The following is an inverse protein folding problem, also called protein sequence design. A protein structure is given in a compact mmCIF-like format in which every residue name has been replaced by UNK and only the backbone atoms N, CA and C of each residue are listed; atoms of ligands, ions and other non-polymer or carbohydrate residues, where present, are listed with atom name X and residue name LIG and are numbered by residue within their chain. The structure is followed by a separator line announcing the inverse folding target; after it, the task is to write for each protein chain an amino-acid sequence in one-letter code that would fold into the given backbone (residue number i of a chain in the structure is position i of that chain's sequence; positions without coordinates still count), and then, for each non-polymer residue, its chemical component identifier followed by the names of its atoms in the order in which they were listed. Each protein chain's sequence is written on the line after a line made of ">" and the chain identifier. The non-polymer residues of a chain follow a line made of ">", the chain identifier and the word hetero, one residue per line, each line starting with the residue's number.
data_IF_265195093252
#
_entry.id   IF_265195093252
#
_cell.length_a   1.000
_cell.length_b   1.000
_cell.length_c   1.000
_cell.angle_alpha   90.00
_cell.angle_beta   90.00
_cell.angle_gamma   90.00
#
_symmetry.space_group_name_H-M   'P 1'
#
loop_
_entity.id
_entity.type
_entity.pdbx_description
1 polymer ?
#
# COMPACT_ATOMS: atom_id res chain seq x y z
N UNK A 1 -22.61 -8.62 -9.74
CA UNK A 1 -21.43 -8.14 -9.72
C UNK A 1 -20.78 -8.44 -7.89
N UNK A 2 -19.36 -8.48 -7.98
CA UNK A 2 -19.06 -7.95 -6.67
C UNK A 2 -18.21 -6.60 -6.66
N UNK A 3 -18.89 -6.08 -5.58
CA UNK A 3 -18.08 -4.72 -6.02
C UNK A 3 -17.56 -4.48 -3.90
N UNK A 4 -16.41 -4.27 -3.90
CA UNK A 4 -16.00 -3.44 -2.51
C UNK A 4 -15.88 -2.38 -2.38
N UNK A 5 -15.91 -1.49 -1.11
CA UNK A 5 -15.34 -0.08 -0.70
C UNK A 5 -14.62 -0.08 -1.15
N UNK A 6 -14.07 1.37 -1.43
CA UNK A 6 -12.44 1.50 -1.48
C UNK A 6 -11.97 1.81 -0.51
N UNK A 7 -12.68 2.06 0.98
CA UNK A 7 -11.91 1.76 2.61
C UNK A 7 -11.34 0.62 2.43
N UNK A 8 -11.95 -0.67 1.97
CA UNK A 8 -10.93 -2.16 2.34
C UNK A 8 -9.60 -1.98 1.72
N UNK A 9 -9.03 -1.22 0.87
CA UNK A 9 -7.80 -1.26 0.08
C UNK A 9 -7.45 -0.37 1.25
N UNK A 10 -7.40 1.00 1.66
CA UNK A 10 -7.06 2.07 2.14
C UNK A 10 -6.59 0.90 4.27
N UNK A 11 -7.54 -0.02 4.80
CA UNK A 11 -7.20 -1.09 5.61
C UNK A 11 -6.59 -1.99 5.20
N UNK A 12 -6.12 -2.18 4.24
CA UNK A 12 -5.14 -3.15 3.55
C UNK A 12 -3.60 -2.78 3.71
N UNK A 13 -3.81 -0.85 3.04
CA UNK A 13 -2.63 -0.75 2.95
C UNK A 13 -1.80 -0.61 4.42
N UNK A 14 -2.94 0.35 5.31
CA UNK A 14 -2.67 0.27 6.77
C UNK A 14 -2.29 -1.20 7.56
N UNK A 15 -2.34 -2.02 7.02
CA UNK A 15 -2.36 -3.34 7.94
C UNK A 15 -0.62 -3.29 7.73
N UNK A 16 -0.55 -3.24 6.50
CA UNK A 16 1.01 -3.25 5.40
C UNK A 16 1.84 -2.33 6.46
N UNK A 17 1.76 -1.46 6.36
CA UNK A 17 2.33 -0.25 7.08
C UNK A 17 2.56 -0.76 8.52
N UNK A 18 1.32 -1.21 9.11
CA UNK A 18 2.05 -1.16 10.50
C UNK A 18 2.56 -2.36 10.85
N UNK A 19 2.86 -3.30 9.49
CA UNK A 19 4.18 -4.74 9.96
C UNK A 19 5.27 -3.91 9.48
N UNK A 20 5.35 -3.28 8.33
CA UNK A 20 6.40 -2.78 7.85
C UNK A 20 7.07 -1.83 8.76
N UNK A 21 6.59 -0.85 10.09
CA UNK A 21 6.64 -0.10 11.19
C UNK A 21 7.39 -1.30 11.95
N UNK A 22 6.38 -2.32 12.32
CA UNK A 22 7.37 -3.01 13.40
C UNK A 22 8.42 -3.48 12.96
N UNK A 23 8.30 -4.21 11.68
CA UNK A 23 9.83 -4.46 11.22
C UNK A 23 11.15 -3.42 11.33
N UNK A 24 10.66 -2.62 11.15
CA UNK A 24 11.91 -1.11 11.21
C UNK A 24 11.94 -1.03 12.46
N UNK A 25 10.88 -0.76 13.88
CA UNK A 25 10.93 -0.91 15.39
C UNK A 25 12.10 -2.39 15.63
N UNK A 26 12.27 -3.23 14.87
CA UNK A 26 12.81 -4.26 15.27
C UNK A 26 14.55 -4.20 14.86
N UNK A 27 14.59 -3.38 13.24
CA UNK A 27 15.54 -3.67 12.73
C UNK A 27 16.55 -1.96 14.19
N UNK A 28 16.12 -0.82 14.09
CA UNK A 28 16.58 0.31 15.06
C UNK A 28 17.16 -0.58 16.23
N UNK A 29 15.92 -1.23 16.88
CA UNK A 29 16.60 -1.66 18.22
C UNK A 29 17.61 -2.97 18.14
N UNK A 30 18.14 -3.81 17.01
CA UNK A 30 18.64 -4.49 16.37
C UNK A 30 20.23 -3.63 16.10
N UNK A 31 19.91 -2.92 15.43
CA UNK A 31 21.48 -1.56 15.10
C UNK A 31 21.57 -0.99 16.91
N UNK A 32 20.95 -1.26 17.40
CA UNK A 32 21.16 -0.22 18.96
C UNK A 32 22.11 -1.59 19.28
N UNK A 33 21.67 -2.78 19.58
CA UNK A 33 22.07 -4.12 20.27
C UNK A 33 23.75 -4.51 20.20
N UNK A 34 23.31 -4.48 18.47
CA UNK A 34 24.58 -4.99 17.81
C UNK A 34 25.62 -3.84 18.15
N UNK A 35 25.38 -2.77 18.72
CA UNK A 35 26.27 -1.11 18.44
C UNK A 35 26.67 -1.17 17.13
N UNK A 36 25.74 -1.82 15.87
CA UNK A 36 26.75 -1.44 14.84
C UNK A 36 25.79 -0.09 14.27
N UNK A 37 25.99 0.76 15.29
CA UNK A 37 25.92 2.25 14.57
C UNK A 37 26.84 2.63 14.12
N UNK A 38 27.62 1.91 12.85
CA UNK A 38 28.63 2.25 11.96
C UNK A 38 27.70 3.54 10.77
N UNK A 39 28.31 4.44 10.00
CA UNK A 39 28.08 5.50 9.10
C UNK A 39 27.62 4.82 8.30
N UNK A 40 27.73 3.73 7.60
CA UNK A 40 26.81 2.75 6.36
C UNK A 40 25.68 2.26 7.14
N UNK A 41 25.53 1.98 8.59
CA UNK A 41 24.17 1.71 8.48
C UNK A 41 23.06 2.69 8.51
N UNK A 42 23.37 3.87 9.08
CA UNK A 42 22.92 4.92 9.78
C UNK A 42 22.75 5.44 8.33
N UNK A 43 23.29 5.43 7.09
CA UNK A 43 22.99 6.37 6.00
C UNK A 43 21.85 5.40 5.23
N UNK A 44 22.33 3.85 5.30
CA UNK A 44 20.71 2.81 5.03
C UNK A 44 19.42 3.07 5.40
N UNK A 45 19.84 3.22 6.89
CA UNK A 45 18.27 3.14 7.88
C UNK A 45 18.00 4.74 7.04
N UNK A 46 18.71 5.72 7.53
CA UNK A 46 18.32 7.19 7.10
C UNK A 46 17.65 6.99 5.43
N UNK A 47 18.19 6.54 4.36
CA UNK A 47 17.30 6.27 2.83
C UNK A 47 16.39 5.92 3.02
N UNK A 48 16.26 4.44 4.16
CA UNK A 48 14.62 3.70 4.01
C UNK A 48 13.89 4.72 4.89
N UNK A 49 14.33 5.44 5.97
CA UNK A 49 13.38 6.28 6.42
C UNK A 49 12.93 7.19 5.98
N UNK A 50 13.46 8.02 5.05
CA UNK A 50 13.30 9.21 4.05
C UNK A 50 12.71 8.68 3.14
N UNK A 51 12.86 7.66 2.40
CA UNK A 51 11.55 6.82 1.27
C UNK A 51 10.31 6.65 1.78
N UNK A 52 10.40 5.98 2.66
CA UNK A 52 9.16 5.63 3.65
C UNK A 52 8.10 7.27 3.81
N UNK A 53 8.34 7.69 4.48
CA UNK A 53 8.45 9.38 5.10
C UNK A 53 7.93 10.11 3.24
N UNK A 54 8.53 9.84 2.50
CA UNK A 54 8.18 10.53 1.24
C UNK A 54 6.86 9.54 0.48
N UNK A 55 6.87 8.22 0.58
CA UNK A 55 5.83 7.65 0.09
C UNK A 55 4.37 7.75 0.60
N UNK A 56 4.81 8.34 2.31
CA UNK A 56 3.33 8.72 3.19
C UNK A 56 2.89 9.72 2.67
N UNK A 57 3.82 10.89 2.13
CA UNK A 57 3.27 12.31 2.70
C UNK A 57 2.67 12.15 0.78
N UNK A 58 3.72 11.46 -0.06
CA UNK A 58 2.84 11.69 -1.44
C UNK A 58 1.62 11.02 -1.50
N UNK A 59 1.21 10.06 -0.90
CA UNK A 59 0.59 9.09 -0.67
C UNK A 59 -1.06 9.83 0.27
N UNK A 60 -0.93 10.65 0.82
CA UNK A 60 -1.80 11.46 1.81
C UNK A 60 -1.99 12.81 0.78
N UNK A 61 -1.46 13.14 -0.11
CA UNK A 61 -1.52 13.83 -1.13
C UNK A 61 -2.36 13.20 -2.50
N UNK A 62 -2.28 12.11 -2.51
CA UNK A 62 -2.85 11.70 -3.62
C UNK A 62 -4.52 11.18 -3.18
N UNK A 63 -4.53 10.77 -1.77
CA UNK A 63 -5.67 10.41 -1.64
C UNK A 63 -6.65 11.93 -0.90
N UNK A 64 -6.01 13.01 -1.22
CA UNK A 64 -7.24 14.17 -0.83
C UNK A 64 -8.31 14.39 -1.48
N UNK A 65 -9.40 14.67 -0.91
CA UNK A 65 -11.15 14.60 -1.49
C UNK A 65 -11.45 12.90 -2.36
N UNK A 66 -10.86 12.01 -1.46
CA UNK A 66 -11.02 10.54 -2.03
C UNK A 66 -12.15 10.58 -1.32
N UNK A 67 -13.27 9.79 -2.09
CA UNK A 67 -15.23 9.59 -1.78
C UNK A 67 -14.54 8.19 -1.22
N UNK A 68 -14.31 7.56 0.51
CA UNK A 68 -14.07 6.53 0.39
C UNK A 68 -15.17 5.19 0.15
N UNK A 69 -16.20 5.92 0.45
CA UNK A 69 -17.68 5.11 -0.21
C UNK A 69 -17.62 4.57 -1.55
N UNK A 70 -16.81 5.00 -2.51
CA UNK A 70 -17.09 4.56 -3.56
C UNK A 70 -16.68 3.03 -3.70
N UNK A 71 -17.81 2.38 -4.19
CA UNK A 71 -17.63 0.95 -4.65
C UNK A 71 -16.93 0.96 -6.35
N UNK A 72 -15.49 -0.10 -5.61
CA UNK A 72 -14.92 -0.85 -6.54
C UNK A 72 -15.29 -2.01 -6.92
N UNK A 73 -15.67 -1.88 -8.41
CA UNK A 73 -16.62 -3.01 -8.65
C UNK A 73 -15.14 -3.95 -8.70
N UNK A 74 -14.83 -5.44 -8.15
CA UNK A 74 -13.83 -6.20 -8.52
C UNK A 74 -14.19 -7.15 -9.12
N UNK A 75 -15.51 -7.85 -9.57
CA UNK A 75 -15.83 -8.93 -10.12
C UNK A 75 -16.86 -8.64 -10.86
N UNK A 76 -17.21 -8.57 -12.01
CA UNK A 76 -18.38 -8.69 -12.78
C UNK A 76 -18.55 -10.25 -14.03
N UNK A 77 -20.07 -10.64 -13.67
CA UNK A 77 -19.47 -11.66 -14.79
C UNK A 77 -20.36 -11.54 -16.41
N UNK A 78 -19.73 -10.28 -16.61
CA UNK A 78 -20.44 -9.76 -17.90
C UNK A 78 -18.84 -9.75 -18.89
N UNK A 79 -18.15 -9.84 -17.73
CA UNK A 79 -16.81 -9.82 -18.46
C UNK A 79 -16.30 -10.80 -19.43
N UNK A 80 -16.61 -11.95 -18.19
CA UNK A 80 -16.56 -13.31 -19.06
C UNK A 80 -17.50 -13.67 -20.38
N UNK A 81 -19.01 -13.16 -20.34
CA UNK A 81 -19.86 -13.17 -21.27
C UNK A 81 -19.17 -12.70 -22.55
N UNK A 82 -18.84 -11.65 -22.36
CA UNK A 82 -18.28 -10.81 -23.67
C UNK A 82 -16.85 -10.98 -23.90
N UNK A 83 -16.16 -12.25 -23.58
CA UNK A 83 -14.93 -12.65 -23.94
C UNK A 83 -14.76 -14.16 -24.77
N UNK A 84 -16.39 -14.42 -24.62
CA UNK A 84 -17.19 -15.97 -25.41
C UNK A 84 -17.95 -15.07 -26.72
N UNK A 85 -18.35 -13.83 -26.74
CA UNK A 85 -19.51 -13.62 -27.54
C UNK A 85 -18.81 -11.99 -27.42
N UNK A 86 -18.20 -11.79 -29.19
CA UNK A 86 -18.30 -10.70 -29.39
C UNK A 86 -19.04 -9.72 -29.85
N UNK A 87 -19.13 -8.68 -29.43
CA UNK A 87 -20.00 -7.55 -29.29
C UNK A 87 -20.61 -6.69 -30.59
N UNK A 88 -20.47 -7.61 -31.63
CA UNK A 88 -20.61 -7.27 -32.60
C UNK A 88 -22.33 -7.84 -33.27
N UNK A 89 -22.63 -8.83 -32.58
CA UNK A 89 -24.03 -9.60 -32.45
C UNK A 89 -25.39 -9.14 -31.77
N UNK A 90 -24.97 -7.93 -31.40
CA UNK A 90 -26.55 -7.55 -30.55
C UNK A 90 -26.49 -5.84 -30.89
#
# INVERSE_FOLDING_TARGET
>A
MIAIPLYTFLGLYLLLLGIFTLFFIINIAHLVQTSSLTFVSFVVTFIFFASVTLLIYATMNLLEGTQWQYEVIIFNKEWFVGLFIPRQLM
#
